data_IF_823363299819
#
_entry.id   IF_823363299819
#
_cell.length_a   1.000
_cell.length_b   1.000
_cell.length_c   1.000
_cell.angle_alpha   90.00
_cell.angle_beta   90.00
_cell.angle_gamma   90.00
#
_symmetry.space_group_name_H-M   'P 1'
#
loop_
_entity.id
_entity.type
_entity.pdbx_description
1 polymer ?
#
# COMPACT_ATOMS: atom_id res chain seq x y z
N UNK A 1 -5.07 -26.61 -14.93
CA UNK A 1 -5.88 -26.66 -13.11
C UNK A 1 -6.97 -26.40 -13.31
N UNK A 2 -7.74 -26.49 -12.11
CA UNK A 2 -9.17 -25.85 -12.55
C UNK A 2 -8.86 -24.65 -10.72
N UNK A 3 -9.55 -23.37 -11.24
CA UNK A 3 -9.39 -22.65 -10.06
C UNK A 3 -10.11 -22.60 -8.76
N UNK A 4 -9.66 -22.84 -7.60
CA UNK A 4 -10.37 -23.03 -6.38
C UNK A 4 -11.22 -22.20 -6.46
N UNK A 5 -12.39 -22.67 -5.56
CA UNK A 5 -13.42 -22.37 -5.36
C UNK A 5 -13.07 -21.20 -4.25
N UNK A 6 -13.54 -19.91 -4.07
CA UNK A 6 -13.74 -18.55 -3.38
C UNK A 6 -14.18 -19.31 -2.18
N UNK A 7 -12.51 -18.93 -1.15
CA UNK A 7 -13.86 -19.19 0.32
C UNK A 7 -14.43 -18.66 1.48
N UNK A 8 -15.29 -18.89 2.10
CA UNK A 8 -16.50 -18.12 2.58
C UNK A 8 -15.98 -17.37 3.42
N UNK A 9 -14.56 -16.50 3.71
CA UNK A 9 -14.51 -15.83 4.21
C UNK A 9 -14.38 -14.56 3.45
N UNK A 10 -14.29 -14.57 1.99
CA UNK A 10 -14.30 -13.63 0.95
C UNK A 10 -15.80 -13.86 0.16
N UNK A 11 -16.28 -13.65 0.99
CA UNK A 11 -18.03 -13.77 0.30
C UNK A 11 -19.05 -13.75 1.05
N UNK A 12 -19.73 -12.57 0.46
CA UNK A 12 -21.08 -12.42 1.47
C UNK A 12 -21.22 -10.82 2.71
N UNK A 13 -21.84 -11.71 3.86
CA UNK A 13 -21.92 -10.82 4.59
C UNK A 13 -20.65 -10.73 5.32
N UNK A 14 -20.30 -12.05 5.17
CA UNK A 14 -18.88 -12.40 6.32
C UNK A 14 -17.83 -11.64 5.69
N UNK A 15 -18.00 -11.02 4.52
CA UNK A 15 -16.87 -10.26 4.23
C UNK A 15 -17.20 -8.46 4.55
N UNK A 16 -18.51 -8.60 4.18
CA UNK A 16 -18.83 -7.18 4.51
C UNK A 16 -18.18 -6.71 5.96
N UNK A 17 -18.87 -7.94 7.23
CA UNK A 17 -18.44 -7.56 8.22
C UNK A 17 -17.21 -7.34 8.84
N UNK A 18 -16.55 -8.36 8.08
CA UNK A 18 -14.43 -8.43 8.19
C UNK A 18 -13.91 -6.46 7.56
N UNK A 19 -14.45 -6.00 6.68
CA UNK A 19 -14.24 -4.52 6.15
C UNK A 19 -14.60 -3.87 6.64
N UNK A 20 -15.70 -4.26 7.48
CA UNK A 20 -16.09 -2.67 8.36
C UNK A 20 -15.30 -3.01 9.91
N UNK A 21 -14.71 -3.82 10.27
CA UNK A 21 -13.79 -4.18 11.14
C UNK A 21 -12.57 -3.80 10.60
N UNK A 22 -11.91 -4.42 10.04
CA UNK A 22 -10.54 -3.79 9.00
C UNK A 22 -10.62 -2.16 8.75
N UNK A 23 -11.70 -1.51 8.64
CA UNK A 23 -11.36 -0.29 8.32
C UNK A 23 -11.29 0.39 9.30
N UNK A 24 -11.41 0.25 10.59
CA UNK A 24 -10.49 1.11 11.86
C UNK A 24 -9.29 0.60 12.02
N UNK A 25 -8.75 -0.36 11.48
CA UNK A 25 -7.43 -0.79 11.89
C UNK A 25 -6.24 0.35 11.41
N UNK A 26 -5.28 0.88 11.85
CA UNK A 26 -4.60 1.28 11.30
C UNK A 26 -3.30 0.67 10.73
N UNK A 27 -3.79 0.74 9.43
CA UNK A 27 -2.22 -0.29 8.17
C UNK A 27 -0.95 0.02 8.85
N UNK A 28 -0.37 0.82 9.36
CA UNK A 28 0.85 1.31 9.40
C UNK A 28 1.73 0.70 10.84
N UNK A 29 0.73 1.02 12.17
CA UNK A 29 1.14 -0.38 12.85
C UNK A 29 0.84 -1.77 12.90
N UNK A 30 0.58 -2.25 11.52
CA UNK A 30 0.89 -3.92 10.98
C UNK A 30 2.05 -3.86 10.31
N UNK A 31 1.69 -3.19 9.25
CA UNK A 31 2.83 -3.02 8.20
C UNK A 31 4.10 -2.25 8.16
N UNK A 32 3.77 -1.23 8.94
CA UNK A 32 5.13 -0.14 9.23
C UNK A 32 5.30 0.46 7.60
N UNK A 33 6.33 1.13 7.58
CA UNK A 33 6.93 2.20 6.56
C UNK A 33 7.07 1.56 5.37
N UNK A 34 6.16 1.61 4.21
CA UNK A 34 6.59 0.92 2.92
C UNK A 34 8.06 1.26 2.56
N UNK A 35 9.20 0.59 2.41
CA UNK A 35 10.31 0.73 2.27
C UNK A 35 10.42 1.30 0.77
N UNK A 36 11.45 2.35 0.19
CA UNK A 36 11.49 2.24 -1.49
C UNK A 36 11.83 0.60 -2.28
N UNK A 37 11.71 0.71 -3.18
CA UNK A 37 11.35 -0.89 -4.05
C UNK A 37 13.52 -0.87 -4.89
N UNK A 38 13.92 -1.53 -4.48
CA UNK A 38 15.00 -1.30 -5.46
C UNK A 38 14.70 -2.85 -6.30
N UNK A 39 14.31 -2.88 -7.53
CA UNK A 39 13.98 -3.71 -9.03
C UNK A 39 15.45 -4.50 -8.73
N UNK A 40 17.09 -4.18 -8.98
CA UNK A 40 17.82 -4.95 -9.21
C UNK A 40 18.08 -6.54 -7.95
N UNK A 41 17.28 -6.13 -6.58
CA UNK A 41 16.97 -7.13 -6.10
C UNK A 41 16.16 -8.23 -6.05
N UNK A 42 14.26 -7.94 -6.83
CA UNK A 42 14.01 -8.45 -7.30
C UNK A 42 14.19 -9.67 -8.59
N UNK A 43 14.67 -8.19 -9.58
CA UNK A 43 14.77 -8.58 -10.80
C UNK A 43 16.26 -9.05 -10.94
N UNK A 44 17.11 -10.63 -10.37
CA UNK A 44 18.34 -11.01 -10.34
C UNK A 44 19.17 -10.65 -11.66
N UNK A 45 19.68 -9.74 -11.99
CA UNK A 45 20.76 -9.57 -13.34
C UNK A 45 20.12 -9.75 -14.93
N UNK A 46 19.53 -8.75 -15.40
CA UNK A 46 19.83 -8.61 -17.24
C UNK A 46 19.14 -7.19 -17.70
N UNK A 47 18.21 -6.77 -16.64
CA UNK A 47 17.84 -5.33 -17.33
C UNK A 47 18.14 -3.99 -16.49
N UNK A 48 19.27 -4.00 -15.82
CA UNK A 48 20.04 -2.80 -14.99
C UNK A 48 19.85 -1.48 -15.73
N UNK A 49 19.99 -1.33 -16.96
CA UNK A 49 20.22 -0.37 -17.97
C UNK A 49 18.80 0.01 -17.94
N UNK A 50 17.54 -0.81 -18.07
CA UNK A 50 15.74 -0.02 -17.91
C UNK A 50 15.65 0.11 -16.11
N UNK A 51 16.39 -0.30 -15.31
CA UNK A 51 15.77 0.33 -13.77
C UNK A 51 16.29 1.74 -13.82
N UNK A 52 16.76 2.22 -14.47
CA UNK A 52 17.07 3.72 -14.37
C UNK A 52 16.76 4.23 -15.98
N UNK A 53 15.80 5.37 -16.03
CA UNK A 53 15.82 6.47 -15.62
C UNK A 53 14.49 7.09 -14.97
N UNK A 54 14.91 8.03 -14.49
CA UNK A 54 13.98 8.83 -13.00
C UNK A 54 13.42 9.43 -14.32
N UNK A 55 12.15 9.34 -14.56
CA UNK A 55 10.94 10.40 -15.39
C UNK A 55 10.47 11.03 -14.10
N UNK A 56 9.63 12.26 -14.58
CA UNK A 56 9.07 13.19 -13.37
C UNK A 56 7.93 12.40 -12.75
N UNK A 57 7.39 11.19 -12.89
CA UNK A 57 6.25 10.33 -12.49
C UNK A 57 7.21 9.64 -11.15
N UNK A 58 8.43 9.55 -10.98
CA UNK A 58 8.56 9.56 -9.80
C UNK A 58 9.66 10.42 -8.78
N UNK A 59 9.41 11.64 -9.24
CA UNK A 59 10.09 12.73 -8.51
C UNK A 59 8.26 12.96 -7.63
N UNK A 60 8.20 12.49 -6.20
CA UNK A 60 6.91 13.20 -5.68
C UNK A 60 7.91 13.95 -4.65
N UNK A 61 8.51 14.75 -4.57
CA UNK A 61 9.18 15.64 -3.71
C UNK A 61 8.75 17.23 -3.97
N UNK A 62 8.98 18.03 -2.91
CA UNK A 62 8.11 19.32 -2.62
C UNK A 62 7.02 19.50 -2.45
N UNK A 63 6.37 20.09 -3.84
CA UNK A 63 4.82 20.06 -3.18
C UNK A 63 3.95 19.14 -3.46
N UNK A 64 4.57 17.76 -3.79
CA UNK A 64 3.57 16.74 -4.34
C UNK A 64 3.74 15.77 -3.47
N UNK A 65 4.79 16.03 -2.08
CA UNK A 65 5.06 15.59 -0.88
C UNK A 65 3.77 16.04 -0.11
N UNK A 66 3.03 14.75 0.73
CA UNK A 66 2.17 14.86 1.91
C UNK A 66 2.68 15.46 2.71
N UNK A 67 1.97 17.04 3.30
CA UNK A 67 2.23 17.39 4.36
C UNK A 67 2.28 16.79 5.99
N UNK A 68 2.49 17.29 6.93
CA UNK A 68 2.45 16.81 8.53
C UNK A 68 0.92 16.76 8.87
N UNK A 69 0.24 18.34 8.21
CA UNK A 69 -0.92 18.93 8.54
C UNK A 69 -2.14 17.29 7.63
N UNK A 70 -1.90 16.93 6.64
CA UNK A 70 -2.83 16.29 5.89
C UNK A 70 -2.52 14.61 6.56
N UNK A 71 -1.18 14.26 6.81
CA UNK A 71 -1.26 12.93 7.64
C UNK A 71 -1.88 12.98 8.72
N UNK A 72 -1.97 14.04 9.84
CA UNK A 72 -2.71 13.99 11.14
C UNK A 72 -4.03 13.86 10.37
N UNK A 73 -4.58 14.86 9.79
CA UNK A 73 -6.07 15.15 9.60
C UNK A 73 -6.18 13.70 8.92
N UNK A 74 -5.68 13.33 8.34
CA UNK A 74 -6.00 11.46 7.61
C UNK A 74 -6.14 10.85 8.71
N UNK A 75 -4.88 10.76 9.50
CA UNK A 75 -5.10 9.95 11.05
C UNK A 75 -6.58 10.13 12.00
N UNK A 76 -6.75 11.10 12.18
CA UNK A 76 -8.13 11.87 12.78
C UNK A 76 -9.46 11.43 12.01
N UNK A 77 -9.29 11.50 10.82
CA UNK A 77 -10.82 11.36 9.97
C UNK A 77 -10.93 9.23 10.03
N UNK A 78 -9.84 8.81 10.03
CA UNK A 78 -9.82 7.71 10.25
C UNK A 78 -9.74 6.50 11.34
N UNK A 79 -9.60 7.27 12.67
CA UNK A 79 -9.57 7.28 13.84
C UNK A 79 -8.76 6.18 14.46
N UNK A 80 -7.21 6.52 14.28
CA UNK A 80 -5.71 5.95 14.04
C UNK A 80 -5.43 6.86 15.37
N UNK A 81 -6.04 7.88 15.71
CA UNK A 81 -5.31 8.65 16.55
C UNK A 81 -6.19 8.92 18.25
#
# INVERSE_FOLDING_TARGET
KAKPPTPSWAKGDRLDARLAKQAKINPDSIFGVIQPLHLPDIFKGRHAGKFRPRSSSAHWEGPDKLTRQEEENYRRRMGYL
#
